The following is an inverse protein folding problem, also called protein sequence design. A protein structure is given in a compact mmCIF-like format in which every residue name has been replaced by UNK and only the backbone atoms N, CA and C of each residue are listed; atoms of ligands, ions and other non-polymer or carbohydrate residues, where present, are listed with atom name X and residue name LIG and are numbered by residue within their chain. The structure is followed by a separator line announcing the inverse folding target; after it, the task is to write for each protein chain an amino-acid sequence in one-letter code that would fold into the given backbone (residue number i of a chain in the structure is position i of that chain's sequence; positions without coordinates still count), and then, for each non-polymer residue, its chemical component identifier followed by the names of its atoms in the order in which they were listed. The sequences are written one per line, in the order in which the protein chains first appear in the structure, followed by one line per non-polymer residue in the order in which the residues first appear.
data_IF_737244501962
#
_entry.id   IF_737244501962
#
_cell.length_a   1.000
_cell.length_b   1.000
_cell.length_c   1.000
_cell.angle_alpha   90.00
_cell.angle_beta   90.00
_cell.angle_gamma   90.00
#
_symmetry.space_group_name_H-M   'P 1'
#
loop_
_entity.id
_entity.type
_entity.pdbx_description
1 polymer ?
#
# COMPACT_ATOMS: atom_id res chain seq x y z
N UNK A 1 -22.61 -23.41 -33.44
CA UNK A 1 -21.63 -23.14 -32.20
C UNK A 1 -21.00 -22.04 -32.05
N UNK A 2 -21.50 -21.46 -31.11
CA UNK A 2 -21.90 -19.95 -30.96
C UNK A 2 -20.12 -20.17 -30.23
N UNK A 3 -18.87 -19.66 -31.07
CA UNK A 3 -17.92 -18.95 -30.53
C UNK A 3 -17.51 -18.43 -30.49
N UNK A 4 -18.28 -17.05 -30.56
CA UNK A 4 -17.84 -15.25 -30.21
C UNK A 4 -18.30 -14.98 -28.93
N UNK A 5 -18.38 -15.61 -27.82
CA UNK A 5 -18.61 -15.11 -26.48
C UNK A 5 -17.46 -13.72 -26.22
N UNK A 6 -18.21 -12.77 -26.08
CA UNK A 6 -17.54 -11.50 -25.52
C UNK A 6 -17.48 -11.66 -24.04
N UNK A 7 -16.30 -11.45 -23.38
CA UNK A 7 -16.09 -11.34 -22.08
C UNK A 7 -15.36 -9.90 -21.17
N UNK A 8 -15.49 -9.30 -20.38
CA UNK A 8 -14.60 -8.26 -19.89
C UNK A 8 -13.78 -8.53 -18.73
N UNK A 9 -12.77 -7.96 -18.29
CA UNK A 9 -11.99 -8.66 -17.31
C UNK A 9 -11.59 -7.91 -16.39
N UNK A 10 -12.96 -6.67 -16.37
CA UNK A 10 -13.39 -6.10 -14.99
C UNK A 10 -12.44 -4.47 -15.03
N UNK A 11 -12.57 -4.41 -13.82
CA UNK A 11 -11.77 -2.68 -13.68
C UNK A 11 -9.69 -2.90 -13.63
N UNK A 12 -9.91 -2.15 -14.45
CA UNK A 12 -8.30 -1.91 -14.97
C UNK A 12 -7.97 -2.68 -16.21
N UNK A 13 -9.01 -3.82 -16.44
CA UNK A 13 -8.57 -4.49 -17.89
C UNK A 13 -8.26 -4.12 -19.24
N UNK A 14 -7.86 -3.04 -19.50
CA UNK A 14 -7.10 -2.21 -20.48
C UNK A 14 -5.81 -2.34 -20.08
N UNK A 15 -5.17 -1.94 -19.19
CA UNK A 15 -3.58 -2.20 -18.39
C UNK A 15 -3.55 -3.75 -18.77
N UNK A 16 -4.43 -4.09 -18.26
CA UNK A 16 -3.82 -5.62 -18.23
C UNK A 16 -3.68 -6.37 -19.78
N UNK A 17 -4.45 -6.35 -20.45
CA UNK A 17 -4.32 -6.27 -21.66
C UNK A 17 -3.15 -5.54 -22.17
N UNK A 18 -3.32 -4.83 -22.09
CA UNK A 18 -1.87 -3.67 -22.91
C UNK A 18 -0.32 -4.95 -22.86
N UNK A 19 -0.60 -4.67 -21.21
CA UNK A 19 0.77 -5.69 -20.84
C UNK A 19 0.79 -6.85 -20.54
N UNK A 20 -0.46 -7.94 -21.35
CA UNK A 20 -0.68 -9.36 -21.82
C UNK A 20 -0.12 -9.26 -23.17
N UNK A 21 -0.44 -8.27 -23.52
CA UNK A 21 0.05 -8.44 -25.30
C UNK A 21 1.63 -7.69 -25.52
N UNK A 22 2.06 -6.70 -24.75
CA UNK A 22 3.72 -6.72 -24.93
C UNK A 22 4.18 -7.84 -24.66
N UNK A 23 4.19 -8.20 -23.24
CA UNK A 23 4.27 -9.97 -23.16
C UNK A 23 4.73 -10.96 -23.97
N UNK A 24 3.55 -10.97 -24.82
CA UNK A 24 3.09 -11.91 -25.66
C UNK A 24 4.10 -11.67 -27.00
N UNK A 25 4.67 -10.89 -27.50
CA UNK A 25 5.20 -10.46 -28.48
C UNK A 25 6.42 -9.72 -28.39
N UNK A 26 6.48 -10.08 -26.99
CA UNK A 26 8.25 -9.58 -26.13
C UNK A 26 8.18 -8.24 -26.24
N UNK A 27 7.53 -6.92 -26.93
CA UNK A 27 7.53 -5.78 -26.46
C UNK A 27 9.11 -5.44 -25.64
N UNK A 28 9.69 -4.44 -26.17
CA UNK A 28 11.12 -3.62 -25.26
C UNK A 28 10.25 -2.62 -24.13
N UNK A 29 9.06 -2.22 -24.27
CA UNK A 29 8.13 -1.81 -23.36
C UNK A 29 6.70 -1.39 -23.70
N UNK A 30 5.98 -1.35 -22.38
CA UNK A 30 4.12 -0.85 -22.74
C UNK A 30 4.35 0.51 -22.31
N UNK A 31 4.06 1.21 -22.92
CA UNK A 31 3.25 2.31 -22.22
C UNK A 31 1.97 2.92 -22.09
N UNK A 32 1.87 3.05 -20.64
CA UNK A 32 0.29 3.41 -20.05
C UNK A 32 -0.05 4.98 -20.01
N UNK A 33 -0.86 5.38 -20.67
CA UNK A 33 -0.62 7.08 -20.98
C UNK A 33 -2.21 7.28 -20.01
N UNK A 34 -2.13 7.96 -19.01
CA UNK A 34 -2.67 8.96 -18.34
C UNK A 34 -2.99 9.92 -18.50
N UNK A 35 -3.75 10.61 -17.00
CA UNK A 35 -3.36 12.11 -17.07
C UNK A 35 -2.89 12.61 -15.90
N UNK A 36 -1.83 11.77 -15.45
CA UNK A 36 -0.68 12.36 -14.78
C UNK A 36 0.66 11.79 -15.50
N UNK A 37 1.80 12.66 -15.47
CA UNK A 37 2.83 12.38 -16.45
C UNK A 37 4.31 11.36 -15.36
N UNK A 38 3.84 10.92 -14.39
CA UNK A 38 4.54 9.92 -13.91
C UNK A 38 4.18 9.52 -12.51
N UNK A 39 5.19 9.09 -11.70
CA UNK A 39 4.90 8.53 -10.25
C UNK A 39 5.67 9.41 -9.62
N UNK A 40 5.42 9.72 -8.73
CA UNK A 40 6.05 10.95 -7.62
C UNK A 40 6.03 9.94 -6.49
N UNK A 41 7.48 10.49 -5.86
CA UNK A 41 7.70 10.29 -4.45
C UNK A 41 6.62 10.63 -3.25
N UNK A 42 5.38 11.22 -3.69
CA UNK A 42 4.22 11.25 -2.55
C UNK A 42 3.00 11.87 -3.80
N UNK A 43 2.18 12.63 -3.00
CA UNK A 43 0.93 13.01 -3.49
C UNK A 43 1.30 14.75 -3.73
N UNK A 44 1.75 15.19 -4.96
CA UNK A 44 1.80 16.37 -5.30
C UNK A 44 0.80 17.52 -4.51
N UNK A 45 -0.48 17.41 -4.23
CA UNK A 45 -1.60 17.89 -4.16
C UNK A 45 -1.25 17.81 -1.98
N UNK A 46 -0.33 17.28 -1.73
CA UNK A 46 -0.35 17.69 0.06
C UNK A 46 1.22 17.78 0.34
N UNK A 47 2.07 17.09 -0.66
CA UNK A 47 3.71 17.98 -0.57
C UNK A 47 3.92 18.44 -2.15
N UNK A 48 3.97 19.88 -2.21
CA UNK A 48 4.22 20.47 -3.38
C UNK A 48 5.57 20.27 -3.87
N UNK A 49 6.23 19.67 -3.10
CA UNK A 49 8.00 19.17 -3.32
C UNK A 49 8.20 17.82 -3.81
N UNK A 50 7.05 17.14 -4.22
CA UNK A 50 7.09 15.66 -4.57
C UNK A 50 7.60 15.76 -5.69
N UNK A 51 8.60 15.15 -6.11
CA UNK A 51 9.65 14.38 -7.17
C UNK A 51 9.29 14.00 -8.20
N UNK A 52 8.61 13.79 -9.24
CA UNK A 52 8.63 12.39 -10.43
C UNK A 52 9.79 11.86 -10.25
N UNK A 53 9.43 10.56 -10.11
CA UNK A 53 10.27 9.70 -10.18
C UNK A 53 10.42 8.90 -11.55
N UNK A 54 12.22 8.83 -11.97
CA UNK A 54 12.97 8.69 -13.50
C UNK A 54 11.98 6.72 -13.56
N UNK A 55 12.75 6.46 -12.74
CA UNK A 55 12.79 4.97 -12.32
C UNK A 55 12.28 4.30 -10.98
N UNK A 56 11.35 3.27 -11.00
CA UNK A 56 10.84 2.63 -9.83
C UNK A 56 11.01 1.24 -9.85
N UNK A 57 10.83 0.38 -9.29
CA UNK A 57 11.08 -1.55 -9.34
C UNK A 57 9.50 -1.93 -9.69
N UNK A 58 9.14 -3.18 -9.74
CA UNK A 58 7.74 -3.36 -9.43
C UNK A 58 7.72 -3.54 -8.12
N UNK A 59 8.27 -3.89 -7.15
CA UNK A 59 8.26 -4.45 -6.23
C UNK A 59 7.63 -3.20 -5.38
N UNK A 60 8.23 -2.15 -5.48
CA UNK A 60 7.95 -0.83 -4.87
C UNK A 60 6.73 -0.06 -5.54
N UNK A 61 6.31 -0.22 -6.88
CA UNK A 61 5.04 0.05 -7.53
C UNK A 61 4.00 -0.51 -7.39
N UNK A 62 4.53 -2.04 -6.82
CA UNK A 62 3.35 -2.95 -6.22
C UNK A 62 2.60 -2.45 -4.62
N UNK A 63 3.90 -2.16 -3.83
CA UNK A 63 3.72 -1.69 -2.72
C UNK A 63 3.19 -0.40 -2.53
N UNK A 64 3.42 1.04 -3.19
CA UNK A 64 2.67 1.84 -3.22
C UNK A 64 1.32 1.83 -3.47
N UNK A 65 1.25 1.05 -4.53
CA UNK A 65 -0.01 1.24 -5.13
C UNK A 65 -0.99 0.40 -3.93
N UNK A 66 -0.69 -0.53 -3.68
CA UNK A 66 -1.29 -1.06 -2.36
C UNK A 66 -2.31 -0.10 -1.36
N UNK A 67 -0.86 1.03 -1.14
CA UNK A 67 -1.33 2.27 -0.03
C UNK A 67 -1.81 2.97 -0.39
N UNK A 68 -2.55 3.57 -1.76
CA UNK A 68 -3.37 4.11 -2.22
C UNK A 68 -2.80 4.98 -3.51
N UNK A 69 -1.89 5.36 -4.18
CA UNK A 69 -1.26 5.30 -4.80
C UNK A 69 -2.11 5.25 -6.52
N UNK A 70 -3.06 5.30 -6.50
CA UNK A 70 -3.98 5.49 -7.92
C UNK A 70 -3.76 5.48 -9.27
N UNK A 71 -2.05 5.54 -9.65
CA UNK A 71 -1.71 5.79 -11.19
C UNK A 71 -2.09 4.71 -11.50
N UNK A 72 -1.40 3.24 -11.40
CA UNK A 72 -1.41 2.26 -12.04
C UNK A 72 -2.15 1.19 -11.08
N UNK A 73 -3.08 0.13 -11.91
CA UNK A 73 -3.69 -0.92 -11.33
C UNK A 73 -2.47 -2.15 -11.28
N UNK A 74 -2.56 -2.69 -9.94
CA UNK A 74 -1.86 -3.67 -9.61
C UNK A 74 -1.66 -5.17 -9.81
N UNK A 75 -2.75 -5.72 -10.67
CA UNK A 75 -2.61 -6.59 -11.41
C UNK A 75 -1.86 -6.73 -12.33
N UNK A 76 -1.84 -4.97 -13.45
CA UNK A 76 -1.26 -5.13 -14.38
C UNK A 76 0.50 -4.97 -14.26
N UNK A 77 1.07 -4.13 -13.01
CA UNK A 77 2.24 -3.76 -12.82
C UNK A 77 3.23 -5.63 -12.21
N UNK A 78 1.72 -6.23 -11.81
CA UNK A 78 1.83 -7.50 -11.38
C UNK A 78 2.49 -9.08 -12.52
N UNK A 79 1.77 -8.28 -13.39
CA UNK A 79 1.43 -8.88 -15.20
C UNK A 79 3.11 -8.96 -15.56
N UNK A 80 3.39 -7.39 -16.01
CA UNK A 80 4.03 -7.27 -16.12
C UNK A 80 5.45 -7.41 -15.46
N UNK A 81 5.82 -7.94 -14.15
CA UNK A 81 6.78 -8.02 -13.15
C UNK A 81 7.17 -9.69 -13.98
N UNK A 82 5.96 -10.31 -13.66
CA UNK A 82 5.41 -12.06 -14.09
C UNK A 82 6.21 -12.04 -15.59
N UNK A 83 5.88 -11.29 -16.55
CA UNK A 83 6.26 -11.46 -18.21
C UNK A 83 7.57 -10.89 -18.01
N UNK A 84 8.24 -9.95 -17.10
CA UNK A 84 9.43 -9.12 -17.31
C UNK A 84 9.35 -8.12 -18.30
N UNK A 85 8.05 -7.31 -18.71
CA UNK A 85 7.73 -6.44 -19.17
C UNK A 85 8.39 -4.93 -18.61
N UNK A 86 8.99 -4.18 -19.45
CA UNK A 86 9.10 -3.08 -18.84
C UNK A 86 7.72 -2.17 -19.41
N UNK A 87 7.24 -1.40 -17.70
CA UNK A 87 6.32 -0.40 -18.10
C UNK A 87 6.97 1.30 -17.99
N UNK A 88 5.99 1.88 -18.96
CA UNK A 88 5.93 3.03 -18.84
C UNK A 88 4.71 4.02 -17.77
N UNK A 89 4.65 4.31 -17.06
CA UNK A 89 3.17 5.57 -16.88
C UNK A 89 4.09 6.78 -17.61
N UNK A 90 2.91 7.29 -18.21
CA UNK A 90 3.58 8.87 -19.12
C UNK A 90 1.70 9.41 -19.16
N UNK A 91 1.90 10.56 -19.69
CA UNK A 91 0.55 11.94 -19.95
C UNK A 91 0.38 11.75 -21.07
N UNK A 92 -1.12 11.49 -21.75
CA UNK A 92 -1.52 11.83 -22.84
C UNK A 92 -1.19 13.54 -22.99
N UNK A 93 -1.44 14.46 -21.75
CA UNK A 93 -1.77 15.66 -22.16
C UNK A 93 -0.11 16.60 -22.36
N UNK A 94 1.01 15.70 -21.91
CA UNK A 94 2.26 16.37 -21.81
C UNK A 94 3.24 15.24 -22.42
N UNK A 95 3.07 15.20 -23.54
CA UNK A 95 3.76 13.92 -24.58
C UNK A 95 5.69 14.70 -24.63
N UNK A 96 5.85 15.52 -24.57
CA UNK A 96 7.09 15.95 -24.33
C UNK A 96 7.77 15.12 -22.59
N UNK A 97 6.78 14.85 -21.73
CA UNK A 97 7.72 14.64 -20.53
C UNK A 97 7.65 13.08 -20.28
N UNK A 98 9.05 12.91 -20.02
CA UNK A 98 9.78 11.30 -20.02
C UNK A 98 8.75 10.98 -18.90
N UNK A 99 8.24 9.87 -19.08
CA UNK A 99 7.34 9.02 -17.49
C UNK A 99 8.06 8.98 -16.82
N UNK A 100 7.45 7.72 -15.93
CA UNK A 100 8.27 6.71 -15.30
C UNK A 100 8.47 5.70 -15.30
N UNK A 101 9.58 4.84 -15.59
CA UNK A 101 9.92 3.79 -16.09
C UNK A 101 9.31 2.47 -14.65
N UNK A 102 9.28 1.56 -15.14
CA UNK A 102 8.82 0.75 -14.06
C UNK A 102 9.58 -0.52 -14.71
N UNK A 103 10.73 -1.39 -14.02
CA UNK A 103 11.40 -2.17 -14.50
C UNK A 103 11.84 -2.86 -13.39
N UNK A 104 12.80 -3.89 -13.46
CA UNK A 104 13.06 -4.79 -12.60
C UNK A 104 14.41 -3.76 -11.64
N UNK A 105 14.17 -4.60 -10.11
CA UNK A 105 15.15 -3.97 -9.48
C UNK A 105 16.75 -3.72 -9.76
N UNK A 106 17.35 -4.73 -10.30
CA UNK A 106 18.57 -5.03 -11.16
C UNK A 106 19.01 -3.84 -12.11
N UNK A 107 17.99 -3.12 -12.64
CA UNK A 107 18.24 -2.41 -13.43
C UNK A 107 18.14 -1.17 -13.46
N UNK A 108 17.97 -0.67 -11.78
CA UNK A 108 18.06 -0.10 -11.03
C UNK A 108 19.41 0.30 -10.52
N UNK A 109 20.60 1.62 -11.35
CA UNK A 109 21.95 1.68 -10.26
C UNK A 109 21.85 1.98 -8.65
N UNK A 110 21.15 3.38 -8.59
CA UNK A 110 21.08 4.08 -7.36
C UNK A 110 19.81 3.91 -7.26
N UNK A 111 19.69 2.92 -6.14
CA UNK A 111 18.20 2.61 -5.45
C UNK A 111 18.41 4.02 -3.85
N UNK A 112 17.67 5.20 -3.79
CA UNK A 112 17.47 5.78 -2.95
C UNK A 112 16.83 4.58 -1.61
N UNK A 113 16.72 5.46 -0.79
CA UNK A 113 17.08 4.39 0.50
C UNK A 113 15.19 4.18 0.96
N UNK A 114 14.46 5.12 0.11
CA UNK A 114 13.09 5.05 -0.02
C UNK A 114 12.87 6.09 -0.94
N UNK A 115 11.83 5.07 -1.79
CA UNK A 115 11.39 5.51 -2.93
C UNK A 115 10.38 6.45 -3.04
N UNK A 116 9.38 6.73 -2.10
CA UNK A 116 7.99 6.85 -2.06
C UNK A 116 7.07 7.01 -0.69
N UNK A 117 6.21 7.97 -0.44
CA UNK A 117 5.57 8.18 0.90
C UNK A 117 3.81 8.17 -0.11
N UNK A 118 3.47 6.83 0.78
CA UNK A 118 1.84 6.81 0.69
C UNK A 118 1.13 6.97 1.99
N UNK A 119 -0.09 7.62 1.56
CA UNK A 119 -0.95 7.65 2.36
C UNK A 119 -2.47 7.35 2.27
N UNK A 120 -2.76 6.25 3.15
CA UNK A 120 -4.29 6.22 3.16
C UNK A 120 -5.19 6.96 3.95
N UNK A 121 -5.97 7.48 4.00
CA UNK A 121 -6.87 8.68 5.12
C UNK A 121 -8.04 7.34 5.11
N UNK A 122 -8.80 6.37 4.33
CA UNK A 122 -9.72 5.56 4.05
C UNK A 122 -9.68 3.99 4.53
N UNK A 123 -9.04 4.15 5.89
CA UNK A 123 -8.78 3.16 6.62
C UNK A 123 -9.82 3.23 8.21
N UNK A 124 -10.20 2.25 8.61
CA UNK A 124 -10.74 2.45 10.06
C UNK A 124 -10.18 0.53 10.81
N UNK A 125 -9.44 1.28 11.85
CA UNK A 125 -8.82 0.26 12.73
C UNK A 125 -9.81 -0.49 13.49
N UNK A 126 -9.63 -2.09 13.57
CA UNK A 126 -10.28 -2.73 14.76
C UNK A 126 -9.65 -3.62 15.86
N UNK A 127 -9.57 -3.05 16.93
CA UNK A 127 -8.82 -3.75 17.80
C UNK A 127 -9.59 -4.79 18.42
N UNK A 128 -8.80 -6.24 18.62
CA UNK A 128 -9.35 -7.20 18.98
C UNK A 128 -8.92 -7.36 20.94
N UNK A 129 -8.97 -7.37 21.86
CA UNK A 129 -8.33 -7.21 23.23
C UNK A 129 -8.55 -9.05 23.73
N UNK A 130 -7.87 -9.30 24.42
CA UNK A 130 -7.72 -10.20 25.13
C UNK A 130 -8.17 -11.39 24.78
N UNK A 131 -7.84 -11.71 23.40
CA UNK A 131 -8.72 -12.65 22.17
C UNK A 131 -7.50 -13.81 22.80
N UNK A 132 -8.48 -15.28 23.01
CA UNK A 132 -8.01 -16.28 23.47
C UNK A 132 -6.80 -16.77 22.47
N UNK A 133 -5.38 -17.12 23.07
CA UNK A 133 -4.89 -17.33 22.21
C UNK A 133 -4.57 -19.23 21.95
N UNK A 134 -5.39 -19.62 21.02
CA UNK A 134 -5.82 -20.60 20.57
C UNK A 134 -5.52 -20.97 19.36
N UNK A 135 -4.68 -22.17 18.37
CA UNK A 135 -5.25 -22.36 17.13
C UNK A 135 -6.58 -22.29 16.45
N UNK A 136 -6.70 -21.92 15.42
CA UNK A 136 -8.01 -21.80 14.48
C UNK A 136 -9.45 -20.26 14.94
N UNK A 137 -8.42 -19.09 16.28
CA UNK A 137 -9.06 -18.41 16.23
C UNK A 137 -8.77 -17.42 15.16
N UNK A 138 -7.49 -16.89 15.05
CA UNK A 138 -7.61 -16.32 14.20
C UNK A 138 -8.24 -16.29 12.68
N UNK A 139 -8.00 -17.60 12.10
CA UNK A 139 -8.75 -18.37 10.99
C UNK A 139 -10.62 -17.87 11.22
N UNK A 140 -11.38 -18.62 12.14
CA UNK A 140 -12.28 -18.23 12.85
C UNK A 140 -12.96 -16.09 12.25
N UNK A 141 -12.03 -15.68 12.47
CA UNK A 141 -12.34 -14.21 12.87
C UNK A 141 -11.69 -13.93 11.22
N UNK A 142 -10.91 -14.52 10.45
CA UNK A 142 -10.88 -13.74 9.07
C UNK A 142 -11.30 -14.63 8.06
N UNK A 143 -11.98 -15.63 8.64
CA UNK A 143 -12.59 -16.38 7.62
C UNK A 143 -13.96 -15.44 7.75
N UNK A 144 -14.85 -15.35 8.60
CA UNK A 144 -16.22 -14.38 8.89
C UNK A 144 -15.95 -13.16 8.19
N UNK A 145 -14.97 -12.37 7.96
CA UNK A 145 -14.40 -11.43 7.39
C UNK A 145 -14.80 -11.66 6.09
N UNK A 146 -13.84 -12.82 5.46
CA UNK A 146 -14.04 -13.15 4.15
C UNK A 146 -15.15 -13.15 3.59
N UNK A 147 -16.19 -14.04 4.05
CA UNK A 147 -17.43 -14.80 4.01
C UNK A 147 -18.58 -13.04 3.89
N UNK A 148 -18.13 -11.99 4.36
CA UNK A 148 -18.68 -10.86 4.20
C UNK A 148 -18.23 -9.99 2.91
N UNK A 149 -17.21 -10.73 2.19
CA UNK A 149 -16.74 -9.83 1.19
C UNK A 149 -15.51 -8.60 2.03
N UNK A 150 -15.19 -8.64 3.08
CA UNK A 150 -14.46 -7.06 3.73
C UNK A 150 -12.94 -7.97 3.35
N UNK A 151 -12.33 -6.77 2.44
CA UNK A 151 -10.91 -6.90 2.62
C UNK A 151 -10.12 -6.42 3.80
N UNK A 152 -9.13 -6.85 4.47
CA UNK A 152 -8.30 -6.85 5.80
C UNK A 152 -6.74 -6.29 4.82
N UNK A 153 -6.23 -5.57 5.30
CA UNK A 153 -5.31 -4.66 4.84
C UNK A 153 -4.26 -4.95 5.40
N UNK A 154 -3.87 -4.32 6.83
CA UNK A 154 -3.23 -4.61 7.72
C UNK A 154 -3.69 -5.50 8.88
N UNK A 155 -2.81 -6.34 9.33
CA UNK A 155 -2.81 -7.48 10.20
C UNK A 155 -1.53 -7.44 11.39
N UNK A 156 -2.18 -7.09 12.58
CA UNK A 156 -0.78 -7.28 13.58
C UNK A 156 -1.43 -7.71 14.74
N UNK A 157 -0.82 -9.09 15.01
CA UNK A 157 -0.84 -9.35 16.26
C UNK A 157 0.52 -9.83 17.09
N UNK A 158 -0.28 -9.33 18.63
CA UNK A 158 1.04 -9.34 19.51
C UNK A 158 1.58 -10.29 20.24
N UNK A 159 2.31 -10.63 20.59
CA UNK A 159 2.54 -12.24 21.46
C UNK A 159 2.14 -11.62 22.87
N UNK A 160 0.91 -12.52 22.94
CA UNK A 160 0.12 -12.70 24.04
C UNK A 160 0.82 -12.65 25.46
N UNK A 161 0.11 -12.88 26.86
CA UNK A 161 0.42 -13.22 27.85
C UNK A 161 -0.92 -13.87 28.63
N UNK A 162 -0.49 -14.95 29.46
CA UNK A 162 -1.39 -15.53 29.80
C UNK A 162 -2.56 -16.08 29.05
N UNK A 163 -2.69 -16.96 27.79
CA UNK A 163 -2.59 -17.44 27.35
C UNK A 163 -3.69 -16.66 26.10
N UNK A 164 -3.84 -15.03 26.36
CA UNK A 164 -4.69 -14.13 25.78
C UNK A 164 -3.76 -13.70 24.74
N UNK A 165 -4.36 -12.92 23.36
CA UNK A 165 -3.45 -12.06 22.27
C UNK A 165 -4.34 -11.32 22.28
N UNK A 166 -3.36 -9.61 21.60
CA UNK A 166 -4.48 -8.88 21.24
C UNK A 166 -4.15 -8.50 19.88
N UNK A 167 -5.14 -8.56 18.76
CA UNK A 167 -5.05 -8.51 17.57
C UNK A 167 -5.67 -7.15 16.83
N UNK A 168 -4.79 -6.83 15.99
CA UNK A 168 -5.11 -5.46 15.40
C UNK A 168 -5.25 -5.74 13.83
N UNK A 169 -6.23 -4.96 13.12
CA UNK A 169 -6.59 -4.92 11.89
C UNK A 169 -7.10 -4.04 11.13
N UNK A 170 -7.02 -3.69 9.77
CA UNK A 170 -7.59 -2.73 9.46
C UNK A 170 -8.19 -2.58 7.74
N UNK A 171 -9.26 -1.83 7.74
CA UNK A 171 -10.70 -2.17 7.05
C UNK A 171 -10.67 -0.77 6.22
N UNK A 172 -11.37 -1.01 4.60
CA UNK A 172 -11.85 0.26 4.22
C UNK A 172 -12.99 0.79 5.27
N UNK A 173 -12.70 2.11 4.75
CA UNK A 173 -14.28 2.85 5.61
C UNK A 173 -15.35 2.33 5.39
N UNK A 174 -15.31 1.70 3.70
CA UNK A 174 -16.67 1.40 3.06
C UNK A 174 -17.37 -0.06 3.61
N UNK A 175 -16.25 -0.57 4.27
CA UNK A 175 -16.77 -2.08 4.88
C UNK A 175 -17.39 -1.95 6.59
N UNK A 176 -17.06 -0.63 7.10
CA UNK A 176 -17.18 -0.35 8.57
C UNK A 176 -18.63 -1.01 9.04
N UNK A 177 -19.90 -0.72 8.55
CA UNK A 177 -21.31 -0.95 9.15
C UNK A 177 -21.63 -2.85 9.09
N UNK A 178 -21.00 -3.10 7.93
CA UNK A 178 -20.50 -4.49 7.94
C UNK A 178 -19.99 -5.20 8.90
N UNK A 179 -18.69 -4.76 8.96
CA UNK A 179 -17.41 -5.19 9.50
C UNK A 179 -17.86 -5.66 11.12
N UNK A 180 -18.34 -4.67 11.47
CA UNK A 180 -19.30 -4.14 12.88
C UNK A 180 -20.22 -5.25 13.10
N UNK A 181 -21.13 -5.41 12.09
CA UNK A 181 -22.26 -6.78 12.14
C UNK A 181 -21.68 -7.86 12.36
N UNK A 182 -20.30 -8.42 11.53
CA UNK A 182 -19.55 -9.39 11.76
C UNK A 182 -19.07 -9.97 13.09
N UNK A 183 -18.57 -8.85 13.47
CA UNK A 183 -18.00 -8.99 14.60
C UNK A 183 -18.57 -9.25 15.66
N UNK A 184 -19.42 -8.95 16.16
CA UNK A 184 -20.71 -9.28 17.60
C UNK A 184 -20.62 -10.61 17.66
N UNK A 185 -20.00 -11.23 16.29
CA UNK A 185 -19.76 -12.59 17.16
C UNK A 185 -18.92 -13.14 17.31
N UNK A 186 -17.90 -12.47 17.87
CA UNK A 186 -16.63 -12.59 18.54
C UNK A 186 -16.47 -12.08 19.71
N UNK A 187 -17.49 -10.85 20.26
CA UNK A 187 -17.75 -10.40 21.11
C UNK A 187 -17.47 -11.39 22.18
N UNK A 188 -17.85 -12.56 22.49
CA UNK A 188 -17.74 -13.71 24.00
C UNK A 188 -16.32 -13.95 23.71
N UNK A 189 -15.76 -14.05 22.84
CA UNK A 189 -14.17 -14.61 22.48
C UNK A 189 -12.97 -13.76 22.85
N UNK A 190 -13.38 -12.10 23.21
CA UNK A 190 -12.68 -10.83 22.88
C UNK A 190 -12.74 -10.50 24.38
N UNK A 191 -11.91 -9.83 25.08
CA UNK A 191 -12.24 -8.57 26.21
C UNK A 191 -13.16 -7.98 26.37
N UNK A 192 -12.47 -6.75 24.98
CA UNK A 192 -13.25 -5.69 24.36
C UNK A 192 -12.61 -5.25 22.81
N UNK A 193 -13.34 -5.28 21.91
CA UNK A 193 -13.68 -4.90 20.65
C UNK A 193 -13.61 -2.97 20.55
N UNK A 194 -12.19 -2.64 20.32
CA UNK A 194 -12.66 -1.22 20.14
C UNK A 194 -12.25 -0.94 18.18
N UNK A 195 -12.61 0.06 18.19
CA UNK A 195 -12.62 0.69 16.60
C UNK A 195 -12.80 1.96 16.45
N UNK A 196 -11.97 2.50 15.41
CA UNK A 196 -11.57 3.57 15.32
C UNK A 196 -11.37 4.00 13.63
N UNK A 197 -12.16 5.00 13.82
CA UNK A 197 -12.48 5.49 12.46
C UNK A 197 -11.48 6.91 11.41
N UNK A 198 -10.62 7.40 13.18
CA UNK A 198 -10.17 8.96 12.71
C UNK A 198 -8.43 8.15 12.83
N UNK A 199 -8.04 7.71 12.29
CA UNK A 199 -6.69 7.01 11.68
C UNK A 199 -6.71 7.41 9.96
N UNK A 200 -5.58 7.14 10.10
CA UNK A 200 -4.43 7.14 8.60
C UNK A 200 -3.34 6.16 9.08
N UNK A 201 -3.23 5.65 7.54
CA UNK A 201 -1.79 4.90 7.22
C UNK A 201 -1.15 5.80 6.80
N UNK A 202 0.39 6.25 7.06
CA UNK A 202 1.29 6.36 6.73
C UNK A 202 2.54 5.69 6.43
N UNK A 203 2.97 5.21 4.82
CA UNK A 203 3.93 3.91 4.64
C UNK A 203 4.94 4.88 3.69
N UNK A 204 6.30 4.59 4.43
CA UNK A 204 7.78 4.75 3.91
C UNK A 204 7.55 3.43 2.66
N UNK A 205 8.38 3.16 1.53
CA UNK A 205 8.24 2.57 0.73
C UNK A 205 9.72 2.51 0.17
N UNK A 206 10.82 1.56 -0.05
CA UNK A 206 11.98 1.52 -0.89
C UNK A 206 12.68 0.20 -0.63
N UNK A 207 13.03 -0.23 -2.18
CA UNK A 207 14.42 -1.44 -2.01
C UNK A 207 15.36 -1.09 -1.12
N UNK A 208 16.05 0.48 -1.16
CA UNK A 208 17.15 0.53 -0.42
C UNK A 208 17.29 0.31 0.89
N UNK A 209 15.67 -0.52 1.30
CA UNK A 209 15.60 -0.68 3.19
C UNK A 209 15.81 -1.79 3.64
N UNK A 210 16.40 -2.77 2.26
CA UNK A 210 16.84 -4.30 2.84
C UNK A 210 18.72 -4.06 3.07
N UNK A 211 18.69 -3.14 2.96
CA UNK A 211 20.50 -3.08 2.91
C UNK A 211 21.08 -2.26 3.81
N UNK A 212 20.18 -1.56 4.06
CA UNK A 212 20.50 -0.21 5.16
C UNK A 212 20.14 -0.36 6.67
N UNK A 213 20.65 -0.01 7.56
CA UNK A 213 20.13 -0.15 8.59
C UNK A 213 19.77 1.43 9.27
N UNK A 214 18.81 1.84 9.97
CA UNK A 214 18.54 3.01 10.21
C UNK A 214 16.99 3.41 10.00
N UNK A 215 16.25 2.91 8.42
CA UNK A 215 15.39 3.78 7.73
C UNK A 215 14.17 3.96 9.39
N UNK A 216 13.56 2.60 9.92
CA UNK A 216 12.76 2.91 11.04
C UNK A 216 13.32 3.90 11.96
N UNK A 217 14.16 4.11 12.74
CA UNK A 217 14.73 4.85 13.37
C UNK A 217 14.52 6.37 12.80
N UNK A 218 15.00 6.62 11.49
CA UNK A 218 15.03 8.05 10.91
C UNK A 218 13.13 8.24 11.20
N UNK A 219 12.56 7.51 10.41
CA UNK A 219 11.34 7.41 10.46
C UNK A 219 10.45 7.76 11.42
N UNK A 220 10.46 7.23 12.60
CA UNK A 220 10.24 7.35 14.29
C UNK A 220 10.76 8.77 14.60
N UNK A 221 11.76 8.85 14.64
CA UNK A 221 12.73 10.32 14.83
C UNK A 221 11.92 11.43 14.12
N UNK A 222 11.50 11.07 12.78
CA UNK A 222 10.93 12.50 12.09
C UNK A 222 9.39 12.59 12.61
N UNK A 223 8.56 11.71 13.09
CA UNK A 223 7.50 12.02 13.64
C UNK A 223 7.41 12.24 14.62
N UNK A 224 8.32 11.65 15.90
CA UNK A 224 8.21 12.25 16.88
C UNK A 224 8.81 13.62 17.51
N UNK A 225 9.35 14.39 16.17
CA UNK A 225 9.78 15.93 16.07
C UNK A 225 8.59 16.60 15.63
N UNK A 226 7.67 16.33 15.39
CA UNK A 226 6.56 16.77 14.98
C UNK A 226 5.48 16.54 15.91
N UNK A 227 6.31 15.68 16.85
CA UNK A 227 4.86 15.41 18.35
C UNK A 227 3.72 14.45 17.63
N UNK A 228 4.10 13.47 16.90
CA UNK A 228 3.23 12.65 15.72
C UNK A 228 3.16 11.26 16.50
N UNK A 229 2.16 10.89 17.33
CA UNK A 229 1.99 9.52 18.11
C UNK A 229 2.14 8.22 17.58
N UNK A 230 2.68 7.07 17.21
CA UNK A 230 2.54 5.90 16.23
C UNK A 230 1.79 4.90 16.74
N UNK A 231 0.51 4.52 16.74
CA UNK A 231 0.09 3.68 17.33
C UNK A 231 0.03 2.68 17.08
N UNK A 232 0.44 1.87 15.60
CA UNK A 232 0.47 0.49 15.19
C UNK A 232 1.80 0.90 14.30
N UNK A 233 2.98 -0.29 14.02
CA UNK A 233 3.79 -0.48 13.39
C UNK A 233 3.73 -1.83 12.22
N UNK A 234 3.61 -2.05 11.10
CA UNK A 234 3.76 -3.11 10.08
C UNK A 234 4.71 -3.19 9.46
N UNK A 235 5.57 -3.86 8.80
CA UNK A 235 6.76 -3.60 8.26
C UNK A 235 6.87 -5.31 7.46
N UNK A 236 7.24 -4.61 5.63
CA UNK A 236 7.66 -5.63 5.29
C UNK A 236 9.29 -5.50 4.84
N UNK A 237 9.84 -6.19 3.92
CA UNK A 237 11.39 -5.83 3.70
C UNK A 237 11.64 -4.69 2.79
N UNK A 238 10.18 -3.87 2.84
CA UNK A 238 10.66 -2.77 1.69
C UNK A 238 10.26 -1.48 2.06
N UNK A 239 9.28 -1.73 3.29
CA UNK A 239 7.96 -1.01 3.93
C UNK A 239 7.49 -0.56 5.01
N UNK A 240 7.73 0.01 5.87
CA UNK A 240 7.26 0.49 7.13
C UNK A 240 5.82 1.22 7.46
N UNK A 241 4.52 0.99 7.68
CA UNK A 241 3.58 1.10 7.66
C UNK A 241 3.57 1.50 8.81
N UNK A 242 3.22 2.83 9.33
CA UNK A 242 2.30 3.60 10.40
C UNK A 242 0.75 3.65 10.58
N UNK A 243 0.25 3.67 11.48
CA UNK A 243 -1.09 3.81 12.00
C UNK A 243 -1.09 5.05 12.84
N UNK A 244 -1.17 5.87 12.22
CA UNK A 244 -1.57 7.75 13.17
C UNK A 244 -2.91 8.04 13.14
N UNK A 245 -3.20 9.35 14.26
CA UNK A 245 -4.18 10.09 14.11
C UNK A 245 -4.63 10.59 12.74
N UNK A 246 -5.81 10.55 11.90
CA UNK A 246 -6.13 11.44 11.00
C UNK A 246 -5.66 12.74 10.56
N UNK A 247 -5.74 13.57 12.09
CA UNK A 247 -5.76 15.13 12.19
C UNK A 247 -3.97 15.46 11.62
N UNK A 248 -3.05 14.24 11.24
CA UNK A 248 -1.87 14.70 11.12
C UNK A 248 -0.89 14.04 10.12
N UNK A 249 -2.52 13.54 9.58
CA UNK A 249 -2.18 12.79 8.31
C UNK A 249 -0.89 13.43 7.33
N UNK A 250 -0.87 14.38 6.61
CA UNK A 250 -0.53 15.66 5.56
C UNK A 250 0.79 16.04 6.19
N UNK A 251 1.04 16.74 7.82
CA UNK A 251 2.40 16.63 8.45
C UNK A 251 3.25 15.38 8.40
N UNK A 252 2.63 14.44 8.56
CA UNK A 252 3.54 13.39 9.07
C UNK A 252 3.98 12.93 7.26
N UNK A 253 3.37 12.87 6.44
CA UNK A 253 3.33 13.03 4.87
C UNK A 253 4.92 13.96 4.58
N UNK A 254 4.66 15.40 4.92
CA UNK A 254 5.77 16.10 4.81
C UNK A 254 6.83 15.97 5.47
N UNK A 255 6.88 15.78 6.82
CA UNK A 255 7.87 15.42 7.35
C UNK A 255 8.62 13.81 7.50
N UNK A 256 7.88 13.22 7.05
CA UNK A 256 8.67 12.60 5.96
C UNK A 256 9.63 12.49 4.77
N UNK A 257 9.06 13.04 4.07
CA UNK A 257 9.26 13.55 2.91
C UNK A 257 10.52 14.28 3.17
N UNK A 258 10.70 15.37 3.67
CA UNK A 258 11.96 16.27 4.05
C UNK A 258 12.77 15.13 4.95
N UNK A 259 12.53 14.09 5.84
CA UNK A 259 13.16 13.47 6.09
C UNK A 259 14.54 12.44 5.52
N UNK A 260 13.38 12.25 3.78
CA UNK A 260 14.18 11.50 3.73
C UNK A 260 14.96 11.97 2.42
N UNK A 261 14.91 13.20 2.18
CA UNK A 261 15.26 14.51 1.49
C UNK A 261 14.81 14.11 0.13
N UNK A 262 13.66 13.65 -0.32
CA UNK A 262 13.10 12.91 -1.23
C UNK A 262 12.31 14.48 -2.21
N UNK A 263 12.55 15.88 -1.59
CA UNK A 263 12.78 16.83 -2.78
C UNK A 263 13.87 17.38 -3.39
N UNK A 264 14.54 16.03 -3.18
CA UNK A 264 16.17 16.42 -4.08
C UNK A 264 16.65 15.21 -5.18
#
# INVERSE_FOLDING_TARGET
QDTLRVSTLGRGGSDLTAVAIAGAIEADVCEIYRDVDGIYTTDPRIEPKAKKLDKISYDEMLELASLGAKVLQNRSVEMAKKLNVNLVSRSSFTPEIEGTLITKEENIMEKPLVSGIALDKNQVRVGMYGVTDKPGIAANIFTALADANINVDMIVQTVGVDGKTDLDFTIPKTDWEICKKVMTKFEAQSENIDYNEKICKVSIVGVGMKSHTGVASKAFTALANENINIRIISTSEIKISMIIEEKYAELAVRALHEAYDLDK
#
